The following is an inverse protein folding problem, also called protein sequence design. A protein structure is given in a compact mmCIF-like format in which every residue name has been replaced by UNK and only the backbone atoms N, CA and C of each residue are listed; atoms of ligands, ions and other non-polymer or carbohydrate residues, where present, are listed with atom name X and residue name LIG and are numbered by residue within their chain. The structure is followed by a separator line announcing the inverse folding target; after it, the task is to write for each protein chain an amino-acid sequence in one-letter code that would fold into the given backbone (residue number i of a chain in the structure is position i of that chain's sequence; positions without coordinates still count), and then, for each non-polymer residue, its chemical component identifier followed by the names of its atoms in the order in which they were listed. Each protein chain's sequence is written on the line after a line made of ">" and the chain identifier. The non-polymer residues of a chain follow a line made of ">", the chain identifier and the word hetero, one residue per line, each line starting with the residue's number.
data_IF_138103684891
#
_entry.id   IF_138103684891
#
_cell.length_a   1.000
_cell.length_b   1.000
_cell.length_c   1.000
_cell.angle_alpha   90.00
_cell.angle_beta   90.00
_cell.angle_gamma   90.00
#
_symmetry.space_group_name_H-M   'P 1'
#
loop_
_entity.id
_entity.type
_entity.pdbx_description
1 polymer ?
#
# COMPACT_ATOMS: atom_id res chain seq x y z
N UNK A 1 -53.16 -60.14 42.87
CA UNK A 1 -51.99 -60.74 42.71
C UNK A 1 -51.41 -61.14 41.84
N UNK A 2 -52.11 -61.97 40.89
CA UNK A 2 -51.22 -62.92 39.91
C UNK A 2 -50.92 -62.19 38.76
N UNK A 3 -52.23 -60.88 38.35
CA UNK A 3 -51.72 -60.59 37.01
C UNK A 3 -50.33 -59.57 37.15
N UNK A 4 -50.51 -58.76 38.32
CA UNK A 4 -49.32 -58.10 38.77
C UNK A 4 -48.12 -58.66 38.67
N UNK A 5 -47.77 -59.96 39.21
CA UNK A 5 -47.00 -60.26 39.01
C UNK A 5 -46.31 -61.07 37.38
N UNK A 6 -47.18 -61.52 36.36
CA UNK A 6 -47.21 -61.43 35.48
C UNK A 6 -46.66 -60.54 34.58
N UNK A 7 -47.15 -59.15 34.76
CA UNK A 7 -47.02 -58.18 34.35
C UNK A 7 -45.11 -57.72 34.98
N UNK A 8 -45.01 -57.49 35.97
CA UNK A 8 -43.60 -57.47 36.62
C UNK A 8 -42.86 -58.21 35.76
N UNK A 9 -43.30 -59.86 35.53
CA UNK A 9 -42.26 -60.70 34.80
C UNK A 9 -41.96 -60.39 33.01
N UNK A 10 -42.73 -60.12 32.60
CA UNK A 10 -42.82 -59.58 30.94
C UNK A 10 -42.04 -58.24 31.03
N UNK A 11 -42.30 -57.17 31.95
CA UNK A 11 -41.53 -56.47 31.67
C UNK A 11 -40.14 -56.32 32.40
N UNK A 12 -39.80 -57.05 33.35
CA UNK A 12 -38.66 -57.67 33.30
C UNK A 12 -37.72 -58.32 32.12
N UNK A 13 -38.63 -59.44 31.85
CA UNK A 13 -37.64 -59.79 30.27
C UNK A 13 -37.42 -58.92 29.60
N UNK A 14 -38.23 -58.37 28.89
CA UNK A 14 -38.13 -57.23 27.65
C UNK A 14 -37.23 -56.39 28.63
N UNK A 15 -37.13 -55.38 29.22
CA UNK A 15 -36.03 -54.18 30.41
C UNK A 15 -37.05 -52.88 29.91
N UNK A 16 -38.17 -53.21 30.24
CA UNK A 16 -39.00 -52.31 30.57
C UNK A 16 -39.05 -51.38 31.96
N UNK A 17 -37.71 -51.23 31.98
CA UNK A 17 -37.41 -50.24 33.10
C UNK A 17 -38.30 -49.34 33.83
N UNK A 18 -38.69 -48.30 32.81
CA UNK A 18 -40.02 -47.29 33.11
C UNK A 18 -41.18 -47.79 33.98
N UNK A 19 -41.78 -49.20 33.09
CA UNK A 19 -42.58 -49.83 33.45
C UNK A 19 -42.75 -50.35 34.78
N UNK A 20 -41.64 -51.19 34.73
CA UNK A 20 -41.74 -51.90 36.23
C UNK A 20 -41.00 -50.82 37.45
N UNK A 21 -41.09 -49.40 37.39
CA UNK A 21 -41.04 -47.94 38.10
C UNK A 21 -42.55 -48.12 38.38
N UNK A 22 -42.85 -47.91 37.61
CA UNK A 22 -44.74 -47.23 37.26
C UNK A 22 -45.09 -48.50 38.41
N UNK A 23 -45.19 -49.99 38.03
CA UNK A 23 -45.92 -50.67 39.04
C UNK A 23 -45.05 -50.83 40.02
N UNK A 24 -44.30 -50.58 40.30
CA UNK A 24 -43.76 -50.71 41.66
C UNK A 24 -44.62 -49.08 42.77
N UNK A 25 -44.45 -48.60 42.40
CA UNK A 25 -45.33 -47.38 42.90
C UNK A 25 -46.82 -47.60 42.64
N UNK A 26 -46.83 -48.02 42.10
CA UNK A 26 -48.77 -48.33 41.63
C UNK A 26 -48.79 -49.50 43.31
N UNK A 27 -47.69 -50.38 43.67
CA UNK A 27 -47.70 -50.71 44.33
C UNK A 27 -47.38 -50.63 45.72
N UNK A 28 -47.07 -49.80 45.70
CA UNK A 28 -46.41 -49.14 47.20
C UNK A 28 -47.29 -48.37 47.79
N UNK A 29 -48.05 -47.75 46.78
CA UNK A 29 -49.41 -46.66 47.20
C UNK A 29 -50.61 -47.77 47.26
N UNK A 30 -50.87 -48.76 46.75
CA UNK A 30 -52.05 -49.82 47.22
C UNK A 30 -51.51 -50.59 48.55
N UNK A 31 -50.31 -50.88 48.79
CA UNK A 31 -50.20 -51.14 49.98
C UNK A 31 -49.97 -50.09 51.04
N UNK A 32 -49.53 -48.83 51.10
CA UNK A 32 -50.14 -47.64 52.16
C UNK A 32 -51.05 -47.39 52.38
N UNK A 33 -52.26 -47.76 51.28
CA UNK A 33 -53.19 -47.48 51.48
C UNK A 33 -53.94 -48.30 52.39
N UNK A 34 -53.77 -49.52 51.87
CA UNK A 34 -54.70 -50.90 52.57
C UNK A 34 -53.52 -51.04 54.04
N UNK A 35 -52.92 -50.06 54.87
CA UNK A 35 -51.78 -50.34 55.97
C UNK A 35 -51.09 -51.62 56.23
N UNK A 36 -50.73 -51.79 54.88
CA UNK A 36 -49.34 -52.61 55.16
C UNK A 36 -48.24 -52.23 54.49
N UNK A 37 -47.63 -51.77 55.81
CA UNK A 37 -46.66 -50.62 55.87
C UNK A 37 -45.43 -51.60 55.58
N UNK A 38 -45.20 -52.77 55.95
CA UNK A 38 -43.80 -53.58 55.66
C UNK A 38 -43.94 -53.58 54.14
N UNK A 39 -44.79 -54.45 53.48
CA UNK A 39 -44.73 -53.91 51.93
C UNK A 39 -44.69 -53.18 51.27
N UNK A 40 -45.06 -52.02 51.71
CA UNK A 40 -45.03 -50.53 51.26
C UNK A 40 -43.66 -50.10 51.12
N UNK A 41 -43.09 -50.06 52.55
CA UNK A 41 -41.79 -50.22 52.30
C UNK A 41 -40.61 -50.85 51.67
N UNK A 42 -40.54 -52.02 51.76
CA UNK A 42 -40.04 -52.80 50.68
C UNK A 42 -39.91 -52.83 49.26
N UNK A 43 -41.45 -52.07 48.53
CA UNK A 43 -41.69 -51.57 47.53
C UNK A 43 -41.08 -50.56 47.19
N UNK A 44 -40.91 -49.28 47.97
CA UNK A 44 -40.23 -48.29 48.40
C UNK A 44 -38.62 -48.08 48.05
N UNK A 45 -38.27 -48.99 48.45
CA UNK A 45 -36.57 -49.55 48.43
C UNK A 45 -36.40 -49.85 47.40
N UNK A 46 -37.00 -50.88 46.34
CA UNK A 46 -37.09 -51.08 44.80
C UNK A 46 -36.96 -50.14 44.40
N UNK A 47 -38.08 -48.79 44.31
CA UNK A 47 -38.23 -47.54 43.25
C UNK A 47 -37.34 -46.67 43.48
N UNK A 48 -36.45 -46.73 45.01
CA UNK A 48 -35.90 -45.96 44.80
C UNK A 48 -34.12 -46.37 44.47
N UNK A 49 -33.74 -47.60 44.20
CA UNK A 49 -33.04 -47.97 43.46
C UNK A 49 -33.32 -48.34 41.95
N UNK A 50 -34.53 -47.98 41.57
CA UNK A 50 -35.25 -47.81 40.19
C UNK A 50 -34.98 -46.74 39.53
N UNK A 51 -35.24 -45.44 40.51
CA UNK A 51 -34.98 -44.34 40.29
C UNK A 51 -33.64 -43.45 39.78
N UNK A 52 -32.73 -44.09 40.86
CA UNK A 52 -31.49 -43.35 40.15
C UNK A 52 -30.50 -44.43 39.44
N UNK A 53 -30.99 -45.62 38.89
CA UNK A 53 -31.10 -45.98 37.77
C UNK A 53 -31.08 -45.32 36.37
N UNK A 54 -32.71 -45.12 36.57
CA UNK A 54 -33.26 -44.34 35.20
C UNK A 54 -32.69 -43.40 35.06
N UNK A 55 -32.64 -42.32 36.06
CA UNK A 55 -32.20 -40.91 36.29
C UNK A 55 -30.38 -40.57 35.93
N UNK A 56 -30.03 -41.97 36.08
CA UNK A 56 -28.33 -42.12 35.64
C UNK A 56 -28.79 -42.28 33.71
N UNK A 57 -29.29 -42.76 33.56
CA UNK A 57 -29.22 -43.49 32.09
C UNK A 57 -29.98 -42.19 31.63
N UNK A 58 -31.25 -41.25 31.70
CA UNK A 58 -31.55 -40.39 31.55
C UNK A 58 -30.32 -39.01 31.43
N UNK A 59 -29.86 -38.94 32.14
CA UNK A 59 -28.83 -37.69 32.16
C UNK A 59 -27.57 -38.42 31.38
N UNK A 60 -27.11 -39.79 31.37
CA UNK A 60 -26.13 -40.06 30.63
C UNK A 60 -26.69 -39.56 28.89
N UNK A 61 -28.05 -40.12 28.25
CA UNK A 61 -27.89 -39.71 27.27
C UNK A 61 -28.57 -38.29 26.40
N UNK A 62 -28.97 -37.39 27.91
CA UNK A 62 -28.53 -36.06 27.31
C UNK A 62 -27.24 -35.40 27.53
N UNK A 63 -26.24 -35.73 28.59
CA UNK A 63 -25.28 -35.31 28.10
C UNK A 63 -24.55 -35.92 27.11
N UNK A 64 -24.49 -37.08 26.62
CA UNK A 64 -24.05 -37.29 25.27
C UNK A 64 -24.55 -36.46 23.95
N UNK A 65 -25.82 -36.34 24.02
CA UNK A 65 -26.26 -35.50 23.10
C UNK A 65 -25.63 -33.97 23.02
N UNK A 66 -25.64 -33.29 24.26
CA UNK A 66 -24.91 -32.38 24.91
C UNK A 66 -23.23 -32.49 24.12
N UNK A 67 -22.71 -33.11 24.37
CA UNK A 67 -21.51 -33.59 23.87
C UNK A 67 -20.79 -33.53 22.27
N UNK A 68 -22.33 -34.01 21.95
CA UNK A 68 -22.14 -34.57 20.19
C UNK A 68 -22.46 -32.91 19.81
N UNK A 69 -23.41 -32.20 20.24
CA UNK A 69 -23.65 -30.80 19.80
C UNK A 69 -22.24 -29.83 20.16
N UNK A 70 -21.23 -30.30 21.21
CA UNK A 70 -20.54 -29.20 21.70
C UNK A 70 -19.45 -29.98 20.41
N UNK A 71 -19.06 -31.09 20.34
CA UNK A 71 -17.97 -31.60 19.10
C UNK A 71 -18.75 -30.58 17.32
N UNK A 72 -19.64 -31.08 17.51
CA UNK A 72 -20.60 -30.17 16.25
C UNK A 72 -19.55 -28.99 15.97
N UNK A 73 -20.22 -28.34 17.26
CA UNK A 73 -20.26 -26.20 16.74
C UNK A 73 -18.60 -26.53 17.04
N UNK A 74 -17.66 -27.00 17.79
CA UNK A 74 -15.96 -26.97 17.59
C UNK A 74 -15.44 -27.13 15.77
N UNK A 75 -16.48 -28.55 15.32
CA UNK A 75 -15.82 -28.31 14.04
C UNK A 75 -16.40 -27.47 13.31
N UNK A 76 -17.81 -27.15 13.16
CA UNK A 76 -17.66 -26.26 12.23
C UNK A 76 -17.23 -24.66 12.33
N UNK A 77 -16.91 -24.55 14.02
CA UNK A 77 -16.20 -23.33 14.03
C UNK A 77 -14.51 -23.73 13.17
N UNK A 78 -13.97 -24.55 13.31
CA UNK A 78 -12.78 -25.13 12.81
C UNK A 78 -13.10 -24.57 11.50
N UNK A 79 -13.69 -25.08 10.24
CA UNK A 79 -14.08 -25.41 8.93
C UNK A 79 -14.61 -23.89 8.94
N UNK A 80 -15.22 -22.97 9.80
CA UNK A 80 -15.80 -21.73 9.20
C UNK A 80 -13.97 -20.84 9.36
N UNK A 81 -13.53 -20.77 10.66
CA UNK A 81 -11.88 -19.91 10.73
C UNK A 81 -11.21 -20.53 9.44
N UNK A 82 -11.11 -21.72 9.11
CA UNK A 82 -10.49 -22.22 7.88
C UNK A 82 -10.41 -21.26 6.81
N UNK A 83 -11.68 -21.61 6.69
CA UNK A 83 -12.69 -20.79 5.53
C UNK A 83 -11.94 -19.25 5.14
N UNK A 84 -12.24 -19.04 6.17
CA UNK A 84 -11.85 -16.92 6.98
C UNK A 84 -10.44 -16.69 6.54
N UNK A 85 -9.63 -17.70 6.83
CA UNK A 85 -8.05 -17.83 6.84
C UNK A 85 -8.00 -17.79 5.44
N UNK A 86 -8.55 -18.50 4.41
CA UNK A 86 -8.08 -18.96 3.10
C UNK A 86 -8.86 -17.70 2.29
N UNK A 87 -9.87 -16.93 3.08
CA UNK A 87 -10.34 -16.43 1.88
C UNK A 87 -9.55 -14.96 2.32
N UNK A 88 -9.12 -14.52 3.64
CA UNK A 88 -7.76 -13.14 3.43
C UNK A 88 -6.57 -13.62 2.98
N UNK A 89 -5.64 -14.92 3.22
CA UNK A 89 -5.39 -14.91 2.23
C UNK A 89 -5.48 -14.53 0.83
N UNK A 90 -6.38 -15.17 0.40
CA UNK A 90 -6.38 -14.46 -1.25
C UNK A 90 -6.77 -12.99 -1.72
N UNK A 91 -7.44 -12.66 -0.94
CA UNK A 91 -7.41 -10.78 -0.49
C UNK A 91 -6.00 -10.66 -0.67
N UNK A 92 -5.05 -10.86 0.23
CA UNK A 92 -3.89 -10.28 0.50
C UNK A 92 -2.88 -10.66 -0.72
N UNK A 93 -2.82 -11.77 -1.09
CA UNK A 93 -2.78 -11.80 -2.79
C UNK A 93 -3.29 -11.39 -3.78
N UNK A 94 -4.51 -11.10 -4.09
CA UNK A 94 -4.61 -10.29 -5.34
C UNK A 94 -4.09 -8.72 -4.87
N UNK A 95 -4.03 -7.78 -3.29
CA UNK A 95 -3.53 -6.32 -3.42
C UNK A 95 -1.96 -6.71 -3.47
N UNK A 96 -1.28 -8.03 -3.26
CA UNK A 96 -0.18 -7.94 -3.74
C UNK A 96 0.09 -8.15 -5.11
N UNK A 97 -0.76 -8.84 -6.07
CA UNK A 97 -0.75 -8.72 -7.24
C UNK A 97 -0.89 -7.09 -8.09
N UNK A 98 -1.93 -6.40 -7.55
CA UNK A 98 -1.78 -5.26 -7.81
C UNK A 98 -0.73 -4.29 -7.47
N UNK A 99 -0.15 -4.24 -6.12
CA UNK A 99 0.73 -3.67 -5.96
C UNK A 99 1.74 -3.74 -7.12
N UNK A 100 2.30 -5.25 -7.25
CA UNK A 100 3.53 -5.13 -8.14
C UNK A 100 2.63 -4.56 -9.77
N UNK A 101 1.73 -4.90 -9.31
CA UNK A 101 1.41 -4.21 -11.33
C UNK A 101 2.11 -2.43 -11.24
N UNK A 102 1.07 -1.92 -9.99
CA UNK A 102 1.77 -0.36 -10.02
C UNK A 102 3.53 -0.15 -9.43
N UNK A 103 4.06 -0.64 -9.01
CA UNK A 103 5.16 -0.71 -9.02
C UNK A 103 5.88 -1.04 -10.31
N UNK A 104 5.51 -1.73 -11.09
CA UNK A 104 5.68 -2.26 -12.65
C UNK A 104 5.75 -0.73 -13.50
N UNK A 105 4.48 -0.26 -13.15
CA UNK A 105 3.72 1.07 -14.04
C UNK A 105 4.61 1.98 -13.81
N UNK A 106 4.70 2.30 -12.19
CA UNK A 106 5.77 3.63 -11.91
C UNK A 106 7.15 3.37 -12.50
N UNK A 107 8.05 2.26 -12.24
CA UNK A 107 8.68 1.53 -12.97
C UNK A 107 9.71 2.11 -14.07
N UNK A 108 8.25 1.43 -14.89
CA UNK A 108 8.21 2.11 -16.97
C UNK A 108 8.53 3.46 -16.83
N UNK A 109 7.11 3.98 -16.14
CA UNK A 109 6.59 5.75 -16.64
C UNK A 109 7.77 6.28 -15.81
N UNK A 110 8.97 6.35 -14.86
CA UNK A 110 10.28 7.04 -14.53
C UNK A 110 10.98 6.46 -15.49
N UNK A 111 11.63 5.60 -16.05
CA UNK A 111 12.37 4.86 -17.27
C UNK A 111 12.58 6.01 -18.21
N UNK A 112 11.03 5.97 -18.53
CA UNK A 112 11.02 6.71 -20.07
C UNK A 112 11.04 8.16 -19.77
N UNK A 113 10.53 8.71 -18.58
CA UNK A 113 11.31 10.15 -18.28
C UNK A 113 12.94 9.80 -17.83
N UNK A 114 13.32 9.48 -17.15
CA UNK A 114 14.37 9.53 -17.23
C UNK A 114 15.28 9.97 -18.54
N UNK A 115 14.64 8.88 -19.18
CA UNK A 115 15.59 8.40 -21.21
C UNK A 115 15.19 10.57 -21.83
N UNK A 116 14.29 10.68 -21.47
CA UNK A 116 13.73 12.21 -22.09
C UNK A 116 14.29 13.30 -21.54
N UNK A 117 14.44 13.13 -19.84
CA UNK A 117 15.49 14.35 -19.53
C UNK A 117 16.68 14.27 -19.80
N UNK A 118 17.40 12.93 -20.01
CA UNK A 118 19.09 12.78 -20.78
C UNK A 118 19.08 12.97 -21.81
N UNK A 119 18.15 13.11 -22.90
CA UNK A 119 17.98 13.48 -23.98
C UNK A 119 18.16 14.81 -24.37
N UNK A 120 16.94 15.86 -23.51
CA UNK A 120 16.61 16.90 -23.19
C UNK A 120 18.54 17.70 -23.09
N UNK A 121 18.74 16.73 -21.88
CA UNK A 121 20.16 17.35 -21.14
C UNK A 121 20.99 17.64 -22.54
N UNK A 122 21.23 16.45 -22.88
CA UNK A 122 22.54 16.21 -24.13
C UNK A 122 21.97 17.91 -25.44
N UNK A 123 20.77 17.63 -25.91
CA UNK A 123 20.45 18.51 -26.56
C UNK A 123 21.03 19.81 -26.01
N UNK A 124 20.42 19.91 -24.86
CA UNK A 124 20.77 21.49 -24.38
C UNK A 124 22.36 21.79 -24.62
N UNK A 125 23.19 20.82 -24.06
CA UNK A 125 24.66 20.98 -23.87
C UNK A 125 24.76 21.24 -25.24
N UNK A 126 24.70 20.32 -26.38
CA UNK A 126 25.04 20.92 -27.74
C UNK A 126 25.02 22.16 -28.12
N UNK A 127 23.50 22.81 -28.15
CA UNK A 127 22.88 23.97 -28.03
C UNK A 127 24.27 25.17 -27.36
N UNK A 128 24.27 24.83 -26.04
CA UNK A 128 25.59 25.65 -24.99
C UNK A 128 26.87 25.66 -26.33
N UNK A 129 26.95 24.46 -26.49
CA UNK A 129 28.50 24.27 -27.34
C UNK A 129 28.40 24.83 -28.48
N UNK A 130 27.72 25.06 -29.34
CA UNK A 130 27.19 25.92 -30.60
C UNK A 130 27.20 27.24 -30.62
N UNK A 131 26.41 27.68 -29.03
CA UNK A 131 26.49 29.34 -28.62
C UNK A 131 27.77 29.44 -28.07
N UNK A 132 28.54 28.81 -27.31
CA UNK A 132 30.29 29.10 -26.57
C UNK A 132 30.53 28.95 -27.98
N UNK A 133 31.31 28.65 -29.07
CA UNK A 133 32.02 28.67 -30.51
C UNK A 133 31.27 29.87 -31.18
N UNK A 134 29.70 30.06 -31.66
CA UNK A 134 29.69 31.14 -32.08
C UNK A 134 30.02 32.73 -31.71
N UNK A 135 29.93 32.89 -30.11
CA UNK A 135 30.87 33.96 -29.53
C UNK A 135 32.24 33.37 -29.34
N UNK A 136 32.84 32.49 -29.71
CA UNK A 136 34.43 32.76 -29.59
C UNK A 136 34.70 33.13 -30.92
N UNK A 137 34.12 32.34 -31.93
CA UNK A 137 34.14 32.98 -33.54
C UNK A 137 33.55 34.26 -33.62
N UNK A 138 33.43 35.19 -32.57
CA UNK A 138 32.94 36.34 -33.03
C UNK A 138 34.05 36.95 -32.34
N UNK A 139 34.29 36.94 -31.37
CA UNK A 139 35.33 36.85 -30.53
C UNK A 139 36.83 37.27 -31.81
N UNK A 140 36.99 36.01 -32.02
CA UNK A 140 38.29 36.00 -32.54
C UNK A 140 38.07 36.89 -34.06
N UNK A 141 36.77 36.95 -34.36
CA UNK A 141 37.26 37.66 -35.82
C UNK A 141 37.29 39.16 -35.39
N UNK A 142 36.25 40.06 -34.33
CA UNK A 142 36.62 41.32 -33.62
C UNK A 142 37.99 41.25 -33.62
N UNK A 143 38.76 40.95 -32.55
CA UNK A 143 39.98 40.51 -32.47
C UNK A 143 41.22 40.76 -33.48
N UNK A 144 41.44 39.76 -34.63
CA UNK A 144 41.62 39.67 -36.27
C UNK A 144 41.11 40.99 -36.38
N UNK A 145 40.43 41.59 -36.75
CA UNK A 145 39.86 42.68 -37.09
C UNK A 145 40.81 43.87 -36.27
N UNK A 146 40.59 43.75 -35.14
CA UNK A 146 41.21 45.17 -34.46
C UNK A 146 42.95 44.87 -34.69
N UNK A 147 43.29 43.92 -35.06
CA UNK A 147 45.14 43.59 -35.25
C UNK A 147 45.14 44.73 -36.31
N UNK A 148 44.10 44.77 -37.79
CA UNK A 148 44.13 45.41 -38.76
C UNK A 148 43.84 46.81 -39.02
N UNK A 149 43.47 47.46 -37.65
CA UNK A 149 43.67 48.53 -37.68
C UNK A 149 44.96 49.59 -37.46
N UNK A 150 44.91 50.27 -38.89
CA UNK A 150 45.74 51.00 -38.97
C UNK A 150 46.65 52.29 -37.74
N UNK A 151 47.39 52.00 -38.07
CA UNK A 151 48.72 52.93 -36.92
C UNK A 151 47.48 54.59 -36.12
N UNK A 152 47.07 54.98 -37.25
CA UNK A 152 45.43 56.25 -36.92
C UNK A 152 44.96 56.01 -35.81
N UNK A 153 44.36 54.59 -37.01
CA UNK A 153 43.17 54.01 -36.26
C UNK A 153 43.03 53.74 -34.76
N UNK A 154 44.50 52.93 -34.17
CA UNK A 154 44.49 52.57 -32.66
C UNK A 154 44.93 53.59 -31.81
N UNK A 155 45.52 54.63 -32.50
CA UNK A 155 45.77 56.13 -31.36
C UNK A 155 43.85 56.66 -30.99
N UNK A 156 43.33 56.62 -32.44
CA UNK A 156 42.03 57.21 -31.73
C UNK A 156 41.23 55.96 -30.70
N UNK A 157 41.77 55.00 -31.13
CA UNK A 157 40.55 53.65 -29.97
C UNK A 157 41.15 54.31 -28.87
N UNK A 158 42.53 54.14 -28.74
CA UNK A 158 43.30 54.19 -27.14
C UNK A 158 42.65 55.52 -26.73
N UNK A 159 42.52 56.47 -26.87
CA UNK A 159 42.09 57.56 -26.27
C UNK A 159 40.30 57.92 -26.05
N UNK A 160 39.67 56.79 -27.09
CA UNK A 160 38.56 56.64 -26.60
C UNK A 160 38.37 56.44 -25.37
N UNK A 161 38.86 54.80 -25.46
CA UNK A 161 38.99 54.13 -24.12
C UNK A 161 39.31 54.81 -23.09
N UNK A 162 40.45 55.92 -22.84
CA UNK A 162 40.51 56.78 -22.26
C UNK A 162 39.22 57.59 -21.54
N UNK A 163 38.43 57.98 -22.46
CA UNK A 163 36.95 58.68 -22.20
C UNK A 163 37.22 60.06 -22.56
N UNK A 164 38.01 60.50 -23.62
CA UNK A 164 37.88 61.16 -24.20
C UNK A 164 36.53 61.43 -25.37
N UNK A 165 36.08 63.14 -25.25
CA UNK A 165 35.08 63.16 -26.25
C UNK A 165 35.78 63.06 -27.52
N UNK A 166 35.13 63.72 -28.95
CA UNK A 166 36.13 63.40 -30.20
C UNK A 166 36.51 65.09 -30.61
N UNK A 167 35.84 65.92 -30.09
CA UNK A 167 36.56 67.51 -29.73
C UNK A 167 37.93 67.11 -29.58
N UNK A 168 37.93 66.87 -28.05
CA UNK A 168 39.45 66.51 -27.33
C UNK A 168 40.28 65.62 -28.13
N UNK A 169 39.76 64.69 -28.95
CA UNK A 169 40.82 63.71 -29.69
C UNK A 169 41.13 64.88 -30.72
N UNK A 170 40.14 64.99 -31.64
CA UNK A 170 40.27 66.43 -32.21
C UNK A 170 41.65 67.17 -32.49
N UNK A 171 41.19 67.90 -31.37
CA UNK A 171 42.56 68.00 -30.46
C UNK A 171 43.73 68.05 -30.45
N UNK A 172 44.22 66.53 -29.26
CA UNK A 172 45.15 66.22 -29.50
C UNK A 172 45.49 65.42 -30.89
N UNK A 173 44.85 65.42 -31.79
CA UNK A 173 45.62 64.42 -32.94
C UNK A 173 45.62 65.33 -33.80
N UNK A 174 45.36 66.65 -33.87
CA UNK A 174 45.29 67.94 -34.63
C UNK A 174 44.87 67.67 -35.99
N UNK A 175 43.18 67.47 -35.77
CA UNK A 175 42.62 67.14 -37.39
C UNK A 175 40.96 67.24 -36.35
N UNK A 176 39.99 67.51 -37.72
CA UNK A 176 39.00 67.92 -37.68
C UNK A 176 38.20 66.87 -36.88
N UNK A 177 36.69 67.40 -35.66
CA UNK A 177 36.18 66.50 -35.28
C UNK A 177 35.46 65.72 -36.48
N UNK A 178 34.94 66.27 -37.13
CA UNK A 178 34.49 65.26 -38.57
C UNK A 178 35.26 64.27 -39.23
N UNK A 179 36.54 64.50 -39.10
CA UNK A 179 37.70 63.64 -39.10
C UNK A 179 37.89 62.33 -38.68
N UNK A 180 37.63 62.67 -36.65
CA UNK A 180 37.71 61.58 -35.82
C UNK A 180 36.09 61.25 -35.73
N UNK A 181 35.00 61.42 -36.17
CA UNK A 181 33.87 60.53 -36.35
C UNK A 181 33.61 59.98 -38.09
N UNK A 182 34.48 60.34 -38.97
CA UNK A 182 34.52 59.39 -39.89
C UNK A 182 35.69 58.00 -39.84
N UNK A 183 36.74 58.13 -38.56
CA UNK A 183 37.79 56.59 -38.59
C UNK A 183 36.79 56.43 -37.52
N UNK A 184 36.32 56.57 -36.40
CA UNK A 184 35.40 55.99 -36.16
C UNK A 184 34.03 55.02 -36.16
N UNK A 185 33.30 55.74 -37.52
CA UNK A 185 32.56 54.81 -38.47
C UNK A 185 33.27 53.67 -38.97
N UNK A 186 34.33 53.96 -39.67
CA UNK A 186 35.33 53.07 -40.06
C UNK A 186 35.31 51.88 -39.25
N UNK A 187 36.21 52.10 -38.31
CA UNK A 187 36.80 51.19 -37.01
C UNK A 187 35.25 50.55 -36.30
N UNK A 188 34.31 50.96 -36.43
CA UNK A 188 33.18 50.26 -36.21
C UNK A 188 32.54 49.43 -37.15
N UNK A 189 32.77 49.85 -38.41
CA UNK A 189 32.29 48.94 -39.53
C UNK A 189 33.44 47.73 -39.44
N UNK A 190 34.73 48.09 -39.44
CA UNK A 190 35.67 46.99 -39.12
C UNK A 190 35.70 45.94 -37.98
N UNK A 191 35.37 46.34 -36.38
CA UNK A 191 35.33 45.55 -35.59
C UNK A 191 34.13 44.85 -35.43
N UNK A 192 32.79 45.50 -35.83
CA UNK A 192 31.23 44.79 -35.99
C UNK A 192 30.60 45.27 -35.14
N UNK A 193 30.79 46.42 -34.32
CA UNK A 193 30.27 47.08 -33.01
C UNK A 193 29.58 48.54 -33.62
N UNK A 194 28.85 48.66 -32.77
CA UNK A 194 27.44 49.69 -33.17
C UNK A 194 27.55 50.84 -32.36
N UNK A 195 28.24 51.02 -31.04
CA UNK A 195 28.16 51.57 -30.28
C UNK A 195 29.51 52.18 -29.66
N UNK A 196 29.67 53.42 -29.52
CA UNK A 196 31.06 53.48 -28.82
C UNK A 196 31.35 52.84 -27.49
N UNK A 197 30.08 53.10 -26.40
CA UNK A 197 30.40 51.57 -25.39
C UNK A 197 30.90 50.60 -25.23
N UNK A 198 30.90 50.06 -26.65
CA UNK A 198 31.31 49.05 -27.35
C UNK A 198 32.59 48.50 -27.67
N UNK A 199 33.54 49.55 -27.52
CA UNK A 199 34.91 49.75 -27.73
C UNK A 199 35.62 49.64 -26.19
#
# INVERSE_FOLDING_TARGET
>A
MQAFEKGIYYAKKYNMDLYIYNMYDSLSYHYAKFKKWEKAYETRVILAELSTKLDAINQSGKLQILEQEIQNNRSNLEIRNQKNIKIFLFIISFFLIVLIIVIYKLYQTNKEKRILVENENQRMRDKLTELSNQISNKNNISKHNADRLSERQTEIVNLVKKGLTNKEIAEQLFISENTVKYHLKSIYTLLGIDSRNSL
#
